data_IF_727667765677
#
_entry.id   IF_727667765677
#
_cell.length_a   1.000
_cell.length_b   1.000
_cell.length_c   1.000
_cell.angle_alpha   90.00
_cell.angle_beta   90.00
_cell.angle_gamma   90.00
#
_symmetry.space_group_name_H-M   'P 1'
#
loop_
_entity.id
_entity.type
_entity.pdbx_description
1 polymer ?
#
# COMPACT_ATOMS: atom_id res chain seq x y z
N UNK A 1 -14.01 2.51 -21.63
CA UNK A 1 -14.40 3.64 -21.19
C UNK A 1 -14.31 4.33 -21.95
N UNK A 2 -14.90 5.27 -22.69
CA UNK A 2 -14.44 6.83 -23.58
C UNK A 2 -13.43 7.71 -23.67
N UNK A 3 -13.20 7.98 -22.27
CA UNK A 3 -12.88 9.04 -21.85
C UNK A 3 -11.06 8.79 -20.82
N UNK A 4 -10.69 7.36 -20.97
CA UNK A 4 -9.38 6.93 -20.14
C UNK A 4 -8.37 7.42 -20.51
N UNK A 5 -8.46 7.48 -21.99
CA UNK A 5 -7.25 7.32 -22.74
C UNK A 5 -7.12 9.53 -23.51
N UNK A 6 -7.83 10.10 -22.69
CA UNK A 6 -8.22 11.57 -23.33
C UNK A 6 -7.18 12.51 -21.86
N UNK A 7 -6.45 13.09 -22.08
CA UNK A 7 -5.69 14.36 -21.72
C UNK A 7 -6.71 15.42 -21.75
N UNK A 8 -6.78 16.19 -20.59
CA UNK A 8 -7.08 16.70 -19.64
C UNK A 8 -6.32 17.96 -19.40
N UNK A 9 -6.49 19.44 -19.96
CA UNK A 9 -5.72 20.67 -18.93
C UNK A 9 -6.00 20.96 -18.09
N UNK A 10 -5.15 20.79 -16.99
CA UNK A 10 -5.34 20.35 -15.70
C UNK A 10 -5.22 22.07 -14.72
N UNK A 11 -5.76 23.04 -14.33
CA UNK A 11 -5.19 24.41 -13.38
C UNK A 11 -5.41 24.17 -12.38
N UNK A 12 -4.27 24.72 -11.70
CA UNK A 12 -4.36 24.95 -10.20
C UNK A 12 -4.04 26.60 -9.81
N UNK A 13 -4.59 27.25 -9.23
CA UNK A 13 -4.95 28.42 -8.60
C UNK A 13 -3.91 28.44 -7.60
N UNK A 14 -2.72 29.47 -7.43
CA UNK A 14 -1.88 29.37 -6.17
C UNK A 14 -2.82 30.66 -5.44
N UNK A 15 -2.19 31.17 -4.52
CA UNK A 15 -2.76 31.82 -2.95
C UNK A 15 -2.01 33.49 -3.34
N UNK A 16 -1.29 33.63 -4.72
CA UNK A 16 -0.74 34.91 -5.25
C UNK A 16 -1.92 34.76 -6.68
N UNK A 17 -2.60 34.20 -7.07
CA UNK A 17 -3.24 34.47 -8.22
C UNK A 17 -2.81 33.60 -9.43
N UNK A 18 -1.43 33.51 -9.35
CA UNK A 18 -1.08 32.76 -10.37
C UNK A 18 -1.50 31.41 -10.53
N UNK A 19 -1.17 30.85 -12.12
CA UNK A 19 -1.91 29.39 -12.91
C UNK A 19 -0.77 28.34 -12.99
N UNK A 20 -0.72 27.18 -12.53
CA UNK A 20 -0.35 26.16 -12.56
C UNK A 20 -0.80 25.65 -14.03
N UNK A 21 -0.23 25.00 -14.88
CA UNK A 21 -1.27 24.45 -15.97
C UNK A 21 -0.34 23.32 -16.38
N UNK A 22 -1.04 21.98 -16.42
CA UNK A 22 -0.48 20.91 -16.92
C UNK A 22 -1.59 20.36 -17.34
N UNK A 23 -1.01 19.02 -17.97
CA UNK A 23 -1.70 18.07 -18.91
C UNK A 23 -2.16 16.67 -17.55
N UNK A 24 -3.52 16.46 -17.76
CA UNK A 24 -3.58 15.12 -16.84
C UNK A 24 -2.46 13.89 -17.17
N UNK A 25 -2.42 13.32 -16.00
CA UNK A 25 -1.58 11.97 -15.98
C UNK A 25 -2.98 10.79 -16.86
N UNK A 26 -1.76 9.86 -17.50
CA UNK A 26 -2.56 8.83 -17.94
C UNK A 26 -2.41 7.52 -17.28
N UNK A 27 -2.83 6.40 -17.29
CA UNK A 27 -2.15 5.24 -16.61
C UNK A 27 -1.40 4.33 -17.53
N UNK A 28 -0.13 3.96 -17.47
CA UNK A 28 0.44 3.49 -18.75
C UNK A 28 0.02 1.76 -18.17
N UNK A 29 -0.21 1.31 -17.07
CA UNK A 29 -0.38 0.21 -16.59
C UNK A 29 -1.73 -0.42 -16.42
N UNK A 30 -1.91 -1.56 -17.84
CA UNK A 30 -3.36 -1.61 -17.79
C UNK A 30 -3.26 -3.30 -18.02
N UNK A 31 -2.25 -4.15 -18.00
CA UNK A 31 -2.32 -5.22 -17.88
C UNK A 31 -1.31 -6.35 -17.53
N UNK A 32 -1.21 -7.05 -16.67
CA UNK A 32 -0.19 -7.82 -16.33
C UNK A 32 0.63 -7.50 -16.99
N UNK A 33 1.02 -7.30 -18.32
CA UNK A 33 2.21 -7.48 -19.36
C UNK A 33 2.92 -5.88 -19.21
N UNK A 34 2.09 -5.07 -18.57
CA UNK A 34 2.64 -3.65 -18.22
C UNK A 34 3.93 -3.79 -17.18
N UNK A 35 3.84 -4.51 -16.18
CA UNK A 35 4.59 -4.72 -15.24
C UNK A 35 6.17 -5.21 -15.88
N UNK A 36 6.96 -5.07 -14.90
CA UNK A 36 8.26 -5.41 -15.00
C UNK A 36 9.04 -6.04 -13.78
N UNK A 37 9.16 -7.48 -14.01
CA UNK A 37 9.84 -8.45 -12.62
C UNK A 37 10.90 -7.23 -12.44
N UNK A 38 10.66 -6.64 -11.19
CA UNK A 38 11.96 -5.87 -10.47
C UNK A 38 13.34 -6.56 -10.31
N UNK A 39 14.40 -5.89 -11.00
CA UNK A 39 16.12 -5.97 -11.18
C UNK A 39 16.65 -4.75 -11.06
N UNK A 40 17.59 -4.52 -10.62
CA UNK A 40 18.20 -3.58 -10.33
C UNK A 40 20.15 -4.55 -10.76
N UNK A 41 21.18 -3.48 -11.28
CA UNK A 41 22.26 -3.04 -10.84
C UNK A 41 23.06 -2.37 -10.09
N UNK A 42 24.15 -3.40 -8.79
CA UNK A 42 24.68 -2.32 -8.66
C UNK A 42 26.24 -3.15 -8.29
N UNK A 43 27.35 -2.23 -8.16
CA UNK A 43 28.95 -2.47 -8.61
C UNK A 43 28.82 -3.79 -9.28
N UNK A 44 28.19 -3.92 -10.57
CA UNK A 44 28.22 -5.24 -11.67
C UNK A 44 27.73 -6.59 -10.87
N UNK A 45 26.73 -6.26 -9.85
CA UNK A 45 26.08 -7.72 -9.48
C UNK A 45 24.27 -7.18 -10.01
N UNK A 46 24.11 -8.47 -10.90
CA UNK A 46 22.31 -7.91 -11.22
C UNK A 46 21.48 -8.91 -9.71
N UNK A 47 20.97 -8.36 -9.52
CA UNK A 47 19.62 -8.49 -8.72
C UNK A 47 18.52 -8.70 -9.04
N UNK A 48 17.77 -9.83 -8.91
CA UNK A 48 15.98 -9.72 -9.77
C UNK A 48 15.81 -10.38 -8.63
N UNK A 49 14.22 -10.09 -8.49
CA UNK A 49 12.91 -11.21 -7.92
C UNK A 49 13.17 -12.36 -8.66
N UNK A 50 13.18 -13.24 -7.61
CA UNK A 50 12.74 -14.60 -7.78
C UNK A 50 11.68 -15.26 -7.84
N UNK A 51 10.83 -14.79 -7.05
CA UNK A 51 9.35 -15.09 -7.62
C UNK A 51 8.38 -14.61 -8.44
N UNK A 52 8.01 -15.09 -9.28
CA UNK A 52 7.13 -14.38 -10.02
C UNK A 52 5.63 -14.02 -9.50
N UNK A 53 4.95 -13.23 -9.75
CA UNK A 53 3.56 -12.37 -9.31
C UNK A 53 2.26 -14.15 -9.64
N UNK A 54 1.21 -14.07 -8.65
CA UNK A 54 0.35 -15.38 -9.15
C UNK A 54 -0.75 -14.02 -9.81
N UNK A 55 -1.59 -14.81 -10.86
CA UNK A 55 -2.59 -13.75 -11.41
C UNK A 55 -3.37 -12.96 -10.35
N UNK A 56 -3.51 -13.85 -9.23
CA UNK A 56 -4.26 -13.23 -8.35
C UNK A 56 -3.85 -12.22 -7.54
N UNK A 57 -2.30 -12.14 -7.57
CA UNK A 57 -1.56 -10.68 -7.17
C UNK A 57 -1.60 -9.54 -8.30
N UNK A 58 -1.63 -10.42 -9.43
CA UNK A 58 -1.69 -9.20 -10.85
C UNK A 58 -2.90 -8.59 -10.83
N UNK A 59 -4.26 -8.81 -10.45
CA UNK A 59 -5.41 -8.45 -10.42
C UNK A 59 -5.51 -7.37 -8.85
N UNK A 60 -4.39 -7.79 -8.01
CA UNK A 60 -4.84 -6.90 -6.97
C UNK A 60 -3.56 -5.54 -7.40
N UNK A 61 -2.42 -5.75 -7.83
CA UNK A 61 -1.28 -5.15 -8.44
C UNK A 61 -2.28 -4.12 -9.29
N UNK A 62 -3.27 -4.22 -10.34
CA UNK A 62 -4.24 -3.63 -11.27
C UNK A 62 -4.81 -2.50 -10.70
N UNK A 63 -5.23 -3.26 -9.65
CA UNK A 63 -6.72 -2.54 -9.03
C UNK A 63 -6.20 -1.83 -7.84
N UNK A 64 -4.85 -1.67 -7.22
CA UNK A 64 -4.04 -1.57 -6.38
C UNK A 64 -3.14 0.06 -7.01
N UNK A 65 -3.29 -0.09 -7.96
CA UNK A 65 -2.50 0.78 -9.14
C UNK A 65 -3.52 1.83 -9.55
N UNK A 66 -4.50 1.40 -10.15
CA UNK A 66 -5.66 2.64 -10.17
C UNK A 66 -6.00 3.60 -9.21
N UNK A 67 -5.99 2.28 -7.89
CA UNK A 67 -6.94 3.15 -6.91
C UNK A 67 -5.57 4.55 -6.35
N UNK A 68 -4.39 3.49 -6.70
CA UNK A 68 -3.28 5.01 -5.90
C UNK A 68 -3.07 5.97 -6.78
N UNK A 69 -3.28 5.77 -8.07
CA UNK A 69 -2.83 7.39 -9.06
C UNK A 69 -4.27 8.08 -8.62
N UNK A 70 -5.14 7.74 -7.67
CA UNK A 70 -6.17 8.81 -7.24
C UNK A 70 -6.00 9.41 -5.58
N UNK A 71 -5.08 8.91 -5.04
CA UNK A 71 -4.45 9.10 -3.50
C UNK A 71 -3.75 10.09 -3.24
N UNK A 72 -3.75 11.04 -2.31
CA UNK A 72 -2.61 12.29 -2.49
C UNK A 72 -1.38 11.80 -1.85
N UNK A 73 -0.65 12.29 -2.39
CA UNK A 73 1.06 12.16 -2.30
C UNK A 73 1.36 12.51 -1.35
N UNK A 74 2.51 12.08 -0.62
CA UNK A 74 2.86 10.80 -0.71
C UNK A 74 2.12 9.68 -0.35
N UNK A 75 2.06 8.71 -0.51
CA UNK A 75 0.80 7.05 -0.33
C UNK A 75 1.75 6.46 -0.71
N UNK A 76 1.01 5.23 0.37
CA UNK A 76 1.50 3.50 0.14
C UNK A 76 0.21 3.07 0.76
N UNK A 77 -0.39 2.27 -0.24
CA UNK A 77 -1.78 1.36 0.09
C UNK A 77 -1.38 -0.34 0.17
N UNK A 78 -2.41 -0.76 0.95
CA UNK A 78 -2.54 -2.29 0.83
C UNK A 78 -3.49 -2.62 0.62
N UNK A 79 -4.05 -3.56 -0.54
CA UNK A 79 -4.84 -4.45 -1.07
C UNK A 79 -4.82 -6.01 -1.38
N UNK A 80 -5.72 -6.00 -0.87
CA UNK A 80 -6.36 -7.84 -1.19
C UNK A 80 -7.61 -7.86 -1.64
N UNK A 81 -7.56 -9.09 -2.71
CA UNK A 81 -8.79 -9.61 -2.85
C UNK A 81 -9.75 -8.54 -3.73
N UNK A 82 -8.53 -7.60 -4.25
CA UNK A 82 -9.40 -6.40 -4.98
C UNK A 82 -10.13 -5.17 -3.93
N UNK A 83 -9.83 -5.13 -2.82
CA UNK A 83 -10.14 -4.47 -1.51
C UNK A 83 -9.18 -3.45 -1.02
N UNK A 84 -9.13 -2.15 -0.63
CA UNK A 84 -7.69 -1.28 0.10
C UNK A 84 -8.07 -2.28 1.39
N UNK A 85 -6.85 -2.64 1.88
CA UNK A 85 -7.12 -2.92 3.58
C UNK A 85 -6.55 -1.72 4.10
N UNK A 86 -5.37 -1.27 3.70
CA UNK A 86 -5.32 0.24 4.66
C UNK A 86 -4.81 1.22 3.67
N UNK A 87 -4.89 2.50 3.78
CA UNK A 87 -4.42 3.91 2.96
C UNK A 87 -3.96 4.72 3.67
N UNK A 88 -2.53 4.82 3.31
CA UNK A 88 -1.64 5.82 4.21
C UNK A 88 -1.31 6.92 3.28
N UNK A 89 -1.36 8.30 3.41
CA UNK A 89 -1.25 9.23 2.68
C UNK A 89 -0.80 10.68 3.53
N UNK A 90 -0.28 11.75 2.87
CA UNK A 90 -0.51 13.03 3.00
C UNK A 90 1.43 12.67 3.95
N UNK A 91 2.00 11.97 4.16
CA UNK A 91 3.61 11.99 5.01
C UNK A 91 4.50 12.31 3.97
N UNK A 92 5.80 12.97 4.44
CA UNK A 92 6.70 13.06 3.95
C UNK A 92 7.71 12.44 3.79
N UNK A 93 7.93 11.38 4.82
CA UNK A 93 8.54 9.73 4.58
C UNK A 93 7.81 8.98 4.28
N UNK A 94 8.56 7.85 3.44
CA UNK A 94 8.11 6.88 2.36
C UNK A 94 7.70 5.60 3.72
N UNK A 95 9.10 5.48 4.55
CA UNK A 95 8.45 4.86 6.24
C UNK A 95 7.34 4.86 6.42
N UNK A 96 7.32 6.00 7.15
CA UNK A 96 5.86 6.98 7.90
C UNK A 96 4.54 6.62 7.30
N UNK A 97 4.71 6.77 6.13
CA UNK A 97 3.39 6.13 4.94
C UNK A 97 2.92 5.04 5.14
N UNK A 98 3.87 3.90 4.96
CA UNK A 98 3.63 2.96 5.35
C UNK A 98 3.48 2.34 6.33
N UNK A 99 4.13 3.12 7.50
CA UNK A 99 3.69 2.62 8.88
C UNK A 99 2.03 2.88 9.30
N UNK A 100 1.49 4.31 8.76
CA UNK A 100 0.04 4.80 8.66
C UNK A 100 -0.90 3.99 7.93
N UNK A 101 -0.13 3.55 6.67
CA UNK A 101 -1.09 2.87 5.93
C UNK A 101 -1.74 1.34 7.29
N UNK A 102 -0.35 0.82 7.64
CA UNK A 102 -0.36 -0.77 8.71
C UNK A 102 -1.40 -0.31 9.95
N UNK A 103 -0.80 1.05 10.59
CA UNK A 103 -1.88 1.45 11.91
C UNK A 103 -3.17 1.35 11.23
N UNK A 104 -3.73 2.04 10.37
CA UNK A 104 -5.11 2.53 9.72
C UNK A 104 -5.78 1.14 9.44
N UNK A 105 -5.15 -0.11 8.71
CA UNK A 105 -5.46 -1.39 8.47
C UNK A 105 -6.06 -2.14 10.17
N UNK A 106 -4.83 -1.79 11.15
CA UNK A 106 -5.24 -2.42 12.34
C UNK A 106 -6.41 -1.40 13.31
N UNK A 107 -7.18 -0.67 13.09
CA UNK A 107 -7.60 0.57 13.82
C UNK A 107 -9.44 0.14 12.96
N UNK A 108 -9.41 0.17 11.67
CA UNK A 108 -10.24 -0.25 10.82
C UNK A 108 -10.87 -1.91 10.68
N UNK A 109 -9.49 -2.92 11.10
CA UNK A 109 -10.32 -4.49 11.11
C UNK A 109 -10.74 -4.43 12.39
N UNK A 110 -10.26 -3.73 13.62
CA UNK A 110 -10.69 -3.88 15.23
C UNK A 110 -11.71 -3.36 15.06
N UNK A 111 -12.30 -1.98 14.75
CA UNK A 111 -13.19 -1.62 14.36
C UNK A 111 -14.48 -2.36 13.72
N UNK A 112 -14.17 -2.87 12.85
CA UNK A 112 -15.03 -3.80 11.88
C UNK A 112 -14.94 -5.65 12.89
N UNK A 113 -14.27 -6.06 13.64
CA UNK A 113 -14.31 -7.10 14.60
C UNK A 113 -15.14 -6.81 15.46
N UNK A 114 -15.27 -6.29 15.97
CA UNK A 114 -16.08 -5.25 17.37
C UNK A 114 -16.98 -5.14 16.84
N UNK A 115 -17.84 -4.42 15.70
CA UNK A 115 -19.02 -4.09 15.29
C UNK A 115 -19.55 -5.51 14.72
N UNK A 116 -18.97 -6.38 14.51
CA UNK A 116 -19.37 -8.10 13.64
C UNK A 116 -19.69 -8.52 15.09
N UNK A 117 -19.11 -8.36 15.72
CA UNK A 117 -19.26 -9.76 17.41
C UNK A 117 -20.39 -9.04 18.29
N UNK A 118 -20.01 -7.99 18.40
CA UNK A 118 -21.18 -7.03 19.19
C UNK A 118 -21.87 -5.99 19.25
N UNK A 119 -22.13 -5.42 17.85
CA UNK A 119 -22.75 -4.41 17.00
C UNK A 119 -22.72 -2.92 17.29
N UNK A 120 -21.26 -2.58 17.96
CA UNK A 120 -20.75 -1.61 18.28
C UNK A 120 -19.49 -1.30 17.53
N UNK A 121 -19.47 0.07 17.52
CA UNK A 121 -17.63 0.79 17.47
C UNK A 121 -16.60 0.37 18.15
N UNK A 122 -15.30 -0.16 17.96
CA UNK A 122 -14.16 -0.17 18.48
C UNK A 122 -14.29 0.79 20.02
N UNK A 123 -14.03 1.86 19.58
CA UNK A 123 -13.56 2.88 20.43
C UNK A 123 -15.08 3.29 21.68
N UNK A 124 -16.00 2.70 20.82
CA UNK A 124 -17.33 2.96 22.12
C UNK A 124 -17.48 1.63 22.78
N UNK A 125 -16.85 0.45 22.33
CA UNK A 125 -16.71 -0.51 23.18
C UNK A 125 -15.76 -0.40 24.25
N UNK A 126 -14.85 0.23 24.30
CA UNK A 126 -13.32 0.80 24.91
C UNK A 126 -14.14 1.53 26.15
N UNK A 127 -14.76 2.59 25.71
CA UNK A 127 -16.13 3.21 26.41
C UNK A 127 -16.89 3.00 27.13
N UNK A 128 -17.35 1.73 26.94
CA UNK A 128 -18.29 0.96 27.76
C UNK A 128 -17.86 0.10 28.45
N UNK A 129 -16.56 -0.09 28.30
CA UNK A 129 -16.07 -1.36 29.44
C UNK A 129 -15.30 -0.11 30.78
N UNK A 130 -15.23 1.19 30.26
CA UNK A 130 -14.61 1.74 31.44
C UNK A 130 -15.51 2.24 32.30
N UNK A 131 -17.22 2.43 31.56
CA UNK A 131 -18.07 2.49 32.75
C UNK A 131 -18.86 1.58 33.04
N UNK A 132 -17.85 0.12 33.33
CA UNK A 132 -18.04 -1.20 33.57
C UNK A 132 -19.61 -1.59 32.97
N UNK A 133 -20.20 -1.01 31.70
CA UNK A 133 -21.14 -2.12 30.76
C UNK A 133 -20.94 -3.27 30.03
N UNK A 134 -19.66 -3.44 30.13
CA UNK A 134 -18.85 -4.04 29.04
C UNK A 134 -17.78 -5.04 29.71
N UNK A 135 -17.36 -6.03 29.37
CA UNK A 135 -16.10 -6.87 29.97
C UNK A 135 -15.13 -6.36 28.75
N UNK A 136 -13.60 -6.62 29.57
CA UNK A 136 -12.45 -6.00 29.22
C UNK A 136 -11.66 -7.57 28.50
N UNK A 137 -12.00 -8.77 29.01
CA UNK A 137 -11.52 -9.72 28.35
C UNK A 137 -12.04 -10.03 26.52
N UNK A 138 -13.57 -9.10 26.66
CA UNK A 138 -13.74 -8.91 25.04
C UNK A 138 -12.78 -8.40 23.64
N UNK A 139 -12.23 -7.41 24.66
CA UNK A 139 -11.60 -6.08 23.79
C UNK A 139 -9.94 -6.83 24.07
N UNK A 140 -9.54 -7.67 24.80
CA UNK A 140 -8.28 -8.39 24.56
C UNK A 140 -8.50 -9.44 23.45
N UNK A 141 -9.56 -9.60 23.38
CA UNK A 141 -9.77 -11.22 22.54
C UNK A 141 -9.85 -10.57 20.70
N UNK A 142 -10.28 -9.42 20.96
CA UNK A 142 -10.14 -8.29 19.23
C UNK A 142 -8.78 -8.02 18.80
N UNK A 143 -8.35 -7.78 20.42
CA UNK A 143 -6.53 -7.42 20.12
C UNK A 143 -5.86 -8.30 19.33
N UNK A 144 -6.00 -9.96 20.66
CA UNK A 144 -5.62 -11.04 20.08
C UNK A 144 -5.51 -11.77 18.94
N UNK A 145 -7.12 -11.32 18.41
CA UNK A 145 -7.31 -12.00 16.84
C UNK A 145 -7.08 -10.58 15.98
N UNK A 146 -7.21 -9.58 16.10
CA UNK A 146 -6.22 -8.66 15.01
C UNK A 146 -4.40 -8.71 14.74
N UNK A 147 -4.12 -8.84 16.04
CA UNK A 147 -2.78 -9.49 15.81
C UNK A 147 -2.34 -10.85 15.28
N UNK A 148 -2.87 -11.65 15.49
CA UNK A 148 -3.01 -13.13 14.62
C UNK A 148 -3.26 -12.75 13.22
N UNK A 149 -4.26 -12.49 12.55
CA UNK A 149 -4.07 -11.75 11.66
C UNK A 149 -3.48 -10.92 10.55
N UNK A 150 -2.62 -9.55 11.39
CA UNK A 150 -2.42 -9.27 10.68
C UNK A 150 -3.31 -7.93 10.36
N UNK A 151 -4.48 -7.55 11.15
CA UNK A 151 -5.35 -7.15 10.68
C UNK A 151 -5.89 -7.12 8.85
N UNK A 152 -5.56 -8.56 8.49
CA UNK A 152 -5.61 -8.81 7.12
C UNK A 152 -5.07 -8.86 6.05
N UNK A 153 -3.66 -7.88 6.52
CA UNK A 153 -2.56 -7.90 5.62
C UNK A 153 -1.39 -8.92 4.98
N UNK A 154 -2.00 -10.27 5.69
CA UNK A 154 -1.32 -11.79 5.14
C UNK A 154 -1.73 -11.48 3.94
N UNK A 155 -0.98 -11.98 2.78
CA UNK A 155 -0.92 -12.09 1.32
C UNK A 155 -1.51 -11.01 0.48
N UNK A 156 -1.68 -9.53 1.30
CA UNK A 156 -1.84 -8.33 0.59
C UNK A 156 -0.58 -7.76 0.03
N UNK A 157 -0.84 -6.97 -1.21
CA UNK A 157 -0.08 -6.56 -2.29
C UNK A 157 0.30 -4.60 -1.14
N UNK A 158 1.43 -4.83 -1.29
CA UNK A 158 1.63 -3.34 -1.03
C UNK A 158 2.12 -2.68 -2.93
N UNK A 159 1.25 -1.16 -3.01
CA UNK A 159 1.76 -0.64 -3.65
C UNK A 159 1.90 0.89 -2.97
N UNK A 160 2.87 1.59 -4.10
CA UNK A 160 3.67 2.51 -3.41
C UNK A 160 3.41 3.58 -4.82
N UNK A 161 2.83 5.29 -4.41
CA UNK A 161 3.15 6.41 -5.94
C UNK A 161 4.56 6.19 -6.62
N UNK A 162 5.26 5.88 -5.33
CA UNK A 162 6.83 6.60 -6.17
C UNK A 162 7.77 5.02 -5.08
N UNK A 163 9.07 5.11 -5.69
CA UNK A 163 9.90 4.39 -5.39
C UNK A 163 10.25 4.42 -4.02
N UNK A 164 10.42 3.01 -3.43
CA UNK A 164 11.28 3.35 -2.19
C UNK A 164 12.73 3.75 -1.89
N UNK A 165 13.16 4.59 -1.44
CA UNK A 165 14.62 4.75 -1.28
C UNK A 165 15.83 4.19 -0.75
N UNK A 166 15.05 3.21 0.37
CA UNK A 166 16.04 2.07 0.73
C UNK A 166 14.63 1.21 1.07
N UNK A 167 15.41 0.01 1.77
CA UNK A 167 14.75 -1.30 2.43
C UNK A 167 13.69 -1.08 3.24
N UNK A 168 14.02 -0.25 4.39
CA UNK A 168 13.32 -0.13 5.38
C UNK A 168 11.86 0.20 4.83
N UNK A 169 11.17 1.18 4.27
CA UNK A 169 9.87 1.21 3.54
C UNK A 169 9.34 -0.23 3.29
N UNK A 170 10.25 -1.18 2.43
CA UNK A 170 9.65 -2.19 2.18
C UNK A 170 9.29 -2.98 2.86
N UNK A 171 10.77 -3.46 3.84
CA UNK A 171 10.66 -4.02 5.31
C UNK A 171 9.05 -3.63 6.23
N UNK A 172 8.67 -2.63 6.17
CA UNK A 172 7.50 -2.66 6.61
C UNK A 172 6.20 -3.57 6.49
N UNK A 173 6.03 -3.62 4.89
CA UNK A 173 4.69 -4.54 4.12
C UNK A 173 5.35 -5.83 4.76
N UNK A 174 6.43 -6.23 4.66
CA UNK A 174 7.45 -7.50 4.96
C UNK A 174 6.96 -7.94 5.64
N UNK A 175 6.71 -7.12 7.22
CA UNK A 175 7.15 -7.48 8.37
C UNK A 175 5.20 -8.16 8.92
N UNK A 176 4.61 -7.24 7.98
CA UNK A 176 3.13 -7.79 7.94
C UNK A 176 2.35 -8.75 7.04
N UNK A 177 3.35 -9.61 6.41
CA UNK A 177 2.85 -10.66 5.64
C UNK A 177 2.58 -10.38 4.14
N UNK A 178 2.88 -9.36 3.64
CA UNK A 178 2.25 -9.27 2.03
C UNK A 178 3.01 -10.10 1.27
N UNK A 179 2.39 -10.03 0.32
CA UNK A 179 3.28 -11.49 -0.88
C UNK A 179 3.73 -10.80 -2.04
N UNK A 180 3.30 -9.42 -2.44
CA UNK A 180 3.85 -8.53 -3.44
C UNK A 180 3.89 -7.03 -2.89
N UNK A 181 4.53 -6.90 -3.73
CA UNK A 181 4.90 -4.95 -3.90
C UNK A 181 4.80 -4.30 -5.21
N UNK A 182 4.33 -3.54 -5.47
CA UNK A 182 4.66 -2.62 -6.38
C UNK A 182 4.98 -1.04 -6.63
N UNK A 183 5.80 -0.78 -7.38
CA UNK A 183 6.04 0.79 -7.14
C UNK A 183 6.49 0.82 -8.49
N UNK A 184 7.22 2.18 -8.51
CA UNK A 184 7.82 2.79 -9.83
C UNK A 184 9.09 2.06 -10.37
N UNK A 185 9.68 1.70 -9.49
CA UNK A 185 11.23 1.58 -9.61
C UNK A 185 12.02 2.60 -9.53
N UNK A 186 13.20 2.53 -9.89
CA UNK A 186 14.86 3.77 -10.11
C UNK A 186 15.37 4.13 -9.08
N UNK A 187 15.16 3.80 -7.70
CA UNK A 187 16.13 4.35 -6.63
C UNK A 187 18.00 3.20 -6.74
N UNK A 188 18.69 4.14 -6.14
CA UNK A 188 20.05 3.41 -6.37
C UNK A 188 20.23 2.58 -5.70
N UNK A 189 19.24 2.17 -4.61
CA UNK A 189 19.19 0.92 -4.19
C UNK A 189 18.08 -0.08 -3.93
N UNK A 190 17.53 0.08 -4.75
CA UNK A 190 16.73 -0.95 -5.32
C UNK A 190 16.84 -2.00 -5.43
N UNK A 191 18.55 -2.55 -5.45
CA UNK A 191 18.97 -3.85 -5.32
C UNK A 191 18.82 -4.27 -4.05
N UNK A 192 18.83 -3.83 -2.24
CA UNK A 192 18.39 -3.91 -1.12
C UNK A 192 16.73 -4.40 -0.91
N UNK A 193 16.01 -3.77 -1.73
CA UNK A 193 15.20 -4.02 -1.60
C UNK A 193 14.51 -5.31 -2.02
N UNK A 194 14.66 -5.43 -3.73
CA UNK A 194 15.22 -6.87 -4.14
C UNK A 194 15.33 -7.80 -3.26
N UNK A 195 16.54 -7.44 -2.55
CA UNK A 195 17.35 -8.32 -1.87
C UNK A 195 16.45 -8.82 -0.35
N UNK A 196 15.63 -7.96 0.21
CA UNK A 196 14.68 -8.12 1.17
C UNK A 196 13.42 -8.91 0.80
N UNK A 197 12.94 -8.59 -0.39
CA UNK A 197 12.07 -9.34 -0.60
C UNK A 197 12.20 -10.58 -1.22
N UNK A 198 13.43 -11.58 -1.80
CA UNK A 198 13.94 -12.94 -1.78
C UNK A 198 14.38 -13.22 -0.58
N UNK A 199 14.89 -12.46 0.48
CA UNK A 199 15.23 -12.68 1.62
C UNK A 199 13.96 -13.41 2.78
N UNK A 200 12.85 -12.92 2.28
CA UNK A 200 11.44 -13.25 3.13
C UNK A 200 10.91 -14.39 2.92
N UNK A 201 10.41 -14.86 4.10
CA UNK A 201 9.97 -16.39 3.99
C UNK A 201 8.34 -16.02 4.92
N UNK A 202 7.40 -16.42 3.86
CA UNK A 202 7.46 -16.75 2.10
C UNK A 202 8.10 -15.73 1.75
N UNK A 203 8.72 -15.42 0.34
CA UNK A 203 9.10 -14.73 -0.67
C UNK A 203 8.42 -14.27 -1.12
N UNK A 204 8.52 -12.62 -1.27
CA UNK A 204 7.85 -11.37 -1.95
C UNK A 204 8.17 -11.57 -3.45
N UNK A 205 7.17 -11.16 -3.91
CA UNK A 205 7.52 -10.70 -5.04
C UNK A 205 7.51 -9.25 -5.62
N UNK A 206 8.27 -8.80 -6.62
CA UNK A 206 8.04 -7.20 -6.67
C UNK A 206 7.98 -6.62 -8.18
N UNK A 207 7.52 -5.74 -8.52
CA UNK A 207 7.45 -5.88 -10.19
C UNK A 207 7.52 -3.74 -9.99
N UNK A 208 7.83 -3.35 -11.13
CA UNK A 208 7.90 -1.94 -11.47
C UNK A 208 7.24 -1.58 -12.45
N UNK A 209 6.23 -0.39 -12.38
CA UNK A 209 5.87 0.34 -13.48
C UNK A 209 6.25 1.51 -14.42
N UNK A 210 7.78 1.52 -13.78
CA UNK A 210 8.12 2.67 -14.71
C UNK A 210 7.42 3.73 -14.58
N UNK A 211 6.62 4.44 -13.99
CA UNK A 211 5.57 5.32 -13.61
C UNK A 211 5.69 6.07 -11.70
N UNK A 212 5.75 7.22 -11.92
CA UNK A 212 5.18 7.67 -10.38
C UNK A 212 4.08 8.42 -10.89
N UNK A 213 3.52 8.07 -9.78
CA UNK A 213 1.75 8.82 -10.03
C UNK A 213 1.24 9.75 -8.44
N UNK A 214 2.48 10.58 -8.50
CA UNK A 214 2.21 11.82 -7.56
C UNK A 214 1.15 12.51 -7.65
N UNK A 215 0.36 13.02 -6.94
CA UNK A 215 -1.00 13.69 -6.69
C UNK A 215 -0.94 14.72 -5.75
N UNK A 216 -0.82 16.06 -5.76
CA UNK A 216 -1.26 17.39 -4.81
C UNK A 216 -2.22 18.11 -4.91
#
# INVERSE_FOLDING_TARGET
ARYRDLRFIDFKSLNDGGLIIQQSQLNKIRSKDDFTLASATYKGTRYVIERKPTEAEYQDMLFGWNVEMGVTSNSVIYVRDGVTVGIGTGEQDRVGVAEIAVFKAYAKYKDALCFKKYGIGYNDYVLEVQTGKRNQDDLDEIEAETARDKAGLIGATMISDAFFPFRDGVDVGIRQGVSAIVHAGGSDRDFDSIAACNEATPQVTMVFTAQRVFKH
#
